data_IF_999113196382
#
_entry.id   IF_999113196382
#
_cell.length_a   1.000
_cell.length_b   1.000
_cell.length_c   1.000
_cell.angle_alpha   90.00
_cell.angle_beta   90.00
_cell.angle_gamma   90.00
#
_symmetry.space_group_name_H-M   'P 1'
#
loop_
_entity.id
_entity.type
_entity.pdbx_description
1 polymer ?
#
# COMPACT_ATOMS: atom_id res chain seq x y z
N UNK A 1 -60.44 -11.95 -20.39
CA UNK A 1 -59.05 -12.30 -21.22
C UNK A 1 -57.83 -12.71 -20.51
N UNK A 2 -56.87 -13.22 -20.66
CA UNK A 2 -56.04 -14.05 -19.89
C UNK A 2 -55.49 -13.59 -18.74
N UNK A 3 -55.34 -15.34 -17.99
CA UNK A 3 -54.31 -14.77 -16.53
C UNK A 3 -53.14 -15.63 -17.35
N UNK A 4 -51.79 -15.00 -17.29
CA UNK A 4 -50.47 -15.95 -17.27
C UNK A 4 -49.67 -15.22 -16.28
N UNK A 5 -49.41 -16.09 -15.31
CA UNK A 5 -48.49 -16.32 -14.44
C UNK A 5 -47.39 -17.24 -15.31
N UNK A 6 -46.15 -16.91 -15.91
CA UNK A 6 -45.26 -18.19 -16.30
C UNK A 6 -44.12 -18.19 -15.13
N UNK A 7 -43.09 -18.98 -14.75
CA UNK A 7 -42.52 -19.43 -14.27
C UNK A 7 -40.74 -19.33 -13.91
N UNK A 8 -40.18 -18.81 -12.83
CA UNK A 8 -38.79 -18.18 -12.70
C UNK A 8 -38.12 -19.54 -13.20
N UNK A 9 -36.90 -19.01 -14.19
CA UNK A 9 -35.93 -20.28 -14.56
C UNK A 9 -34.75 -20.13 -13.78
N UNK A 10 -34.13 -21.37 -13.40
CA UNK A 10 -32.91 -21.65 -12.05
C UNK A 10 -31.98 -21.60 -13.34
N UNK A 11 -30.88 -21.20 -13.00
CA UNK A 11 -29.25 -21.30 -13.47
C UNK A 11 -28.65 -22.84 -13.26
N UNK A 12 -28.14 -22.99 -14.15
CA UNK A 12 -27.30 -24.74 -14.14
C UNK A 12 -25.74 -24.48 -13.36
N UNK A 13 -25.51 -25.39 -12.16
CA UNK A 13 -24.42 -25.63 -11.65
C UNK A 13 -23.59 -26.18 -12.38
N UNK A 14 -22.49 -25.47 -12.91
CA UNK A 14 -21.36 -26.67 -13.44
C UNK A 14 -20.26 -26.95 -12.98
N UNK A 15 -20.30 -28.16 -12.46
CA UNK A 15 -19.73 -29.16 -11.70
C UNK A 15 -18.71 -30.02 -12.54
N UNK A 16 -17.96 -29.63 -12.81
CA UNK A 16 -16.91 -30.64 -13.64
C UNK A 16 -16.29 -31.35 -12.90
N UNK A 17 -16.06 -32.62 -12.65
CA UNK A 17 -15.32 -34.13 -11.73
C UNK A 17 -14.63 -33.68 -12.65
N UNK A 18 -12.99 -33.63 -12.13
CA UNK A 18 -11.98 -34.28 -12.90
C UNK A 18 -11.98 -35.71 -12.42
N UNK A 19 -12.16 -36.57 -13.68
CA UNK A 19 -11.98 -37.89 -13.23
C UNK A 19 -10.63 -38.19 -13.44
N UNK A 20 -9.67 -38.80 -12.61
CA UNK A 20 -8.12 -38.90 -12.93
C UNK A 20 -8.01 -40.03 -13.84
N UNK A 21 -7.74 -40.40 -14.74
CA UNK A 21 -7.61 -41.98 -15.57
C UNK A 21 -5.78 -42.31 -15.19
N UNK A 22 -5.89 -43.26 -14.28
CA UNK A 22 -4.93 -44.02 -14.37
C UNK A 22 -4.73 -44.96 -15.33
N UNK A 23 -4.29 -45.16 -16.13
CA UNK A 23 -3.52 -46.21 -17.23
C UNK A 23 -2.93 -47.67 -16.70
N UNK A 24 -4.02 -48.56 -16.41
CA UNK A 24 -3.51 -49.73 -15.96
C UNK A 24 -3.24 -50.38 -17.81
N UNK A 25 -1.65 -50.70 -17.77
CA UNK A 25 -0.98 -51.53 -18.41
C UNK A 25 -1.18 -53.16 -18.03
N UNK A 26 -1.83 -54.13 -18.46
CA UNK A 26 -2.22 -55.02 -18.41
C UNK A 26 -1.19 -55.86 -18.64
N UNK A 27 -0.22 -56.67 -18.18
CA UNK A 27 1.07 -57.71 -18.92
C UNK A 27 -0.03 -59.01 -18.19
N UNK A 28 -0.07 -60.16 -18.85
CA UNK A 28 -0.18 -61.62 -18.68
C UNK A 28 0.42 -62.30 -18.99
N UNK A 29 1.31 -62.89 -18.40
CA UNK A 29 1.99 -64.92 -18.22
C UNK A 29 2.44 -65.17 -17.46
N UNK A 30 2.45 -66.08 -16.85
CA UNK A 30 3.32 -67.18 -16.32
C UNK A 30 2.73 -67.54 -14.93
N UNK A 31 2.39 -69.06 -15.12
CA UNK A 31 2.04 -69.95 -13.98
C UNK A 31 2.75 -70.07 -12.72
N UNK A 32 2.67 -69.73 -11.45
CA UNK A 32 3.48 -69.45 -10.27
C UNK A 32 2.63 -69.15 -9.15
N UNK A 33 2.56 -70.46 -8.44
CA UNK A 33 1.72 -69.79 -6.55
C UNK A 33 1.64 -68.57 -6.28
N UNK A 34 0.35 -67.77 -6.30
CA UNK A 34 0.08 -66.71 -5.67
C UNK A 34 0.52 -66.92 -4.23
N UNK A 35 1.17 -66.64 -2.83
CA UNK A 35 1.05 -66.50 -1.76
C UNK A 35 0.28 -65.42 -1.31
N UNK A 36 -1.12 -65.49 -0.40
CA UNK A 36 -1.88 -63.86 -0.70
C UNK A 36 -0.54 -63.60 0.99
N UNK A 37 0.11 -62.59 0.47
CA UNK A 37 0.75 -61.44 1.59
C UNK A 37 -0.36 -60.19 1.34
N UNK A 38 -0.88 -59.92 3.16
CA UNK A 38 -1.42 -59.33 3.03
C UNK A 38 -0.46 -57.43 3.33
N UNK A 39 0.12 -57.38 1.85
CA UNK A 39 0.75 -56.09 2.45
C UNK A 39 -0.12 -54.69 2.47
N UNK A 40 -0.26 -54.49 4.00
CA UNK A 40 -1.14 -53.68 4.52
C UNK A 40 -0.32 -52.50 4.30
N UNK A 41 -1.14 -51.58 3.21
CA UNK A 41 -1.33 -50.23 2.80
C UNK A 41 -1.26 -49.39 3.93
N UNK A 42 -0.18 -48.62 4.32
CA UNK A 42 0.38 -47.69 5.27
C UNK A 42 -0.15 -46.24 4.58
N UNK A 43 -1.01 -45.85 4.37
CA UNK A 43 -1.61 -44.57 3.73
C UNK A 43 -0.67 -43.53 4.80
N UNK A 44 0.55 -43.28 4.45
CA UNK A 44 0.87 -41.75 5.12
C UNK A 44 0.15 -40.94 4.90
N UNK A 45 -0.88 -40.28 5.85
CA UNK A 45 -1.30 -39.06 5.76
C UNK A 45 -0.10 -38.27 5.58
N UNK A 46 -0.28 -37.11 4.29
CA UNK A 46 0.28 -36.21 4.06
C UNK A 46 -0.24 -35.17 5.00
N UNK A 47 0.23 -35.06 6.13
CA UNK A 47 -0.40 -33.22 6.59
C UNK A 47 0.06 -32.34 5.94
N UNK A 48 -1.34 -31.34 5.60
CA UNK A 48 -1.06 -30.56 5.01
C UNK A 48 -0.18 -29.21 5.48
N UNK A 49 1.06 -29.04 5.48
CA UNK A 49 1.81 -27.98 6.12
C UNK A 49 0.85 -26.70 5.97
N UNK A 50 0.56 -26.53 6.79
CA UNK A 50 -0.29 -25.16 7.47
C UNK A 50 0.56 -23.88 6.76
N UNK A 51 0.56 -23.63 6.09
CA UNK A 51 1.22 -22.10 5.43
C UNK A 51 0.21 -20.99 6.29
N UNK A 52 0.73 -20.85 7.47
CA UNK A 52 0.48 -19.69 8.43
C UNK A 52 0.43 -18.66 7.37
N UNK A 53 -0.70 -18.01 7.75
CA UNK A 53 -1.48 -17.13 7.36
C UNK A 53 -0.52 -15.97 7.73
N UNK A 54 -0.24 -15.13 6.40
CA UNK A 54 1.15 -13.69 6.30
C UNK A 54 0.31 -13.41 7.94
N UNK A 55 0.56 -13.08 8.45
CA UNK A 55 0.93 -11.90 10.40
C UNK A 55 0.39 -10.98 9.24
N UNK A 56 -0.07 -9.45 9.45
CA UNK A 56 -0.16 -8.19 9.33
C UNK A 56 1.45 -8.15 9.56
N UNK A 57 2.28 -8.00 8.74
CA UNK A 57 3.91 -7.93 9.21
C UNK A 57 3.97 -6.57 9.47
N UNK A 58 5.18 -6.03 10.78
CA UNK A 58 5.17 -4.96 10.76
C UNK A 58 6.31 -4.41 9.33
N UNK A 59 6.71 -3.08 9.15
CA UNK A 59 7.41 -2.73 8.14
C UNK A 59 8.77 -3.15 8.60
N UNK A 60 9.55 -3.41 7.39
CA UNK A 60 10.86 -4.21 7.44
C UNK A 60 11.62 -3.06 8.45
N UNK A 61 11.63 -1.86 7.97
CA UNK A 61 12.53 -0.83 8.62
C UNK A 61 12.30 0.00 9.97
N UNK A 62 11.21 -0.68 10.73
CA UNK A 62 10.83 -0.35 11.82
C UNK A 62 11.65 -0.06 12.99
N UNK A 63 11.57 0.47 13.77
CA UNK A 63 13.06 0.57 15.04
C UNK A 63 12.89 0.11 16.36
N UNK A 64 11.30 -0.79 16.19
CA UNK A 64 11.13 -1.72 17.51
C UNK A 64 10.42 -2.91 17.12
N UNK A 65 10.56 -3.91 18.20
CA UNK A 65 10.17 -5.41 17.56
C UNK A 65 8.56 -5.06 18.25
N UNK A 66 7.73 -4.90 16.84
CA UNK A 66 6.19 -5.67 16.93
C UNK A 66 6.08 -6.16 15.78
N UNK A 67 4.66 -6.50 15.59
CA UNK A 67 3.86 -7.87 15.31
C UNK A 67 3.47 -7.27 13.88
N UNK A 68 2.77 -5.76 13.96
CA UNK A 68 2.42 -4.82 12.78
C UNK A 68 1.79 -3.71 13.33
N UNK A 69 1.32 -2.75 12.40
CA UNK A 69 0.86 -1.59 13.16
C UNK A 69 -0.55 -1.84 14.04
N UNK A 70 -0.36 -1.04 14.72
CA UNK A 70 -1.57 -1.13 16.33
C UNK A 70 -2.94 -1.47 15.63
N UNK A 71 -2.64 -0.13 15.05
CA UNK A 71 -4.38 0.71 14.50
C UNK A 71 -4.18 0.99 13.29
N UNK A 72 -4.26 0.15 11.94
CA UNK A 72 -4.05 0.20 10.69
C UNK A 72 -5.08 1.68 10.07
N UNK A 73 -6.38 0.81 10.81
CA UNK A 73 -8.13 1.38 10.17
C UNK A 73 -7.37 1.55 8.23
N UNK A 74 -8.89 1.34 7.86
CA UNK A 74 -8.95 1.23 6.43
C UNK A 74 -8.40 2.04 5.55
N UNK A 75 -8.02 1.65 4.96
CA UNK A 75 -7.47 2.26 3.56
C UNK A 75 -8.42 3.49 2.38
N UNK A 76 -8.63 4.73 2.61
CA UNK A 76 -9.42 5.20 2.59
C UNK A 76 -9.88 5.13 0.51
N UNK A 77 -10.71 5.16 0.13
CA UNK A 77 -11.44 4.92 -1.16
C UNK A 77 -10.59 5.91 -2.05
N UNK A 78 -9.89 5.59 -3.08
CA UNK A 78 -8.82 6.44 -4.18
C UNK A 78 -7.73 6.47 -3.87
N UNK A 79 -7.06 6.24 -2.54
CA UNK A 79 -6.11 6.04 -2.28
C UNK A 79 -5.22 5.03 -3.13
N UNK A 80 -3.83 5.19 -3.43
CA UNK A 80 -3.10 4.14 -4.15
C UNK A 80 -3.58 3.85 -5.41
N UNK A 81 -4.08 4.86 -5.91
CA UNK A 81 -4.96 4.53 -7.63
C UNK A 81 -4.34 5.99 -8.55
N UNK A 82 -3.63 6.57 -8.33
CA UNK A 82 -3.08 6.99 -9.86
C UNK A 82 -3.23 8.69 -9.79
N UNK A 83 -4.32 8.83 -8.63
CA UNK A 83 -4.93 10.06 -8.72
C UNK A 83 -4.49 10.90 -7.22
N UNK A 84 -4.57 12.26 -6.57
CA UNK A 84 -4.23 12.66 -5.80
C UNK A 84 -5.74 13.35 -5.00
N UNK A 85 -6.21 12.64 -3.78
CA UNK A 85 -7.18 12.83 -3.35
C UNK A 85 -7.17 14.32 -2.54
N UNK A 86 -8.54 15.14 -2.62
CA UNK A 86 -8.69 15.94 -1.19
C UNK A 86 -8.32 15.66 0.00
N UNK A 87 -8.53 16.79 1.09
CA UNK A 87 -8.27 16.19 2.25
C UNK A 87 -9.55 16.28 2.64
N UNK A 88 -9.90 15.93 3.80
CA UNK A 88 -11.09 15.69 4.99
C UNK A 88 -10.87 16.81 5.57
N UNK A 89 -11.94 17.16 6.62
CA UNK A 89 -11.62 18.56 7.61
C UNK A 89 -11.23 18.42 8.62
N UNK A 90 -10.09 17.24 8.75
CA UNK A 90 -9.19 17.07 9.93
C UNK A 90 -8.14 17.44 9.52
N UNK A 91 -7.36 18.60 10.62
CA UNK A 91 -5.98 18.95 10.43
C UNK A 91 -4.64 17.88 10.50
N UNK A 92 -5.24 16.67 9.98
CA UNK A 92 -4.11 15.78 9.80
C UNK A 92 -3.54 15.29 7.95
N UNK A 93 -4.14 15.98 7.43
CA UNK A 93 -3.48 16.06 6.03
C UNK A 93 -2.92 17.16 5.41
N UNK A 94 -2.57 16.99 4.31
CA UNK A 94 -1.78 18.05 3.35
C UNK A 94 -2.40 17.43 2.22
N UNK A 95 -3.00 18.00 1.13
CA UNK A 95 -3.00 17.46 -0.42
C UNK A 95 -2.90 18.95 -1.19
N UNK A 96 -2.19 18.71 -2.60
CA UNK A 96 -1.78 19.46 -3.65
C UNK A 96 -3.15 20.21 -4.25
N UNK A 97 -3.97 18.96 -4.37
CA UNK A 97 -5.66 18.88 -4.86
C UNK A 97 -6.95 19.43 -3.83
N UNK A 98 -6.42 20.04 -2.69
CA UNK A 98 -7.28 20.60 -1.92
C UNK A 98 -7.06 22.18 -2.30
N UNK A 99 -8.86 22.61 -2.18
CA UNK A 99 -9.05 23.92 -2.11
C UNK A 99 -8.90 24.85 -1.24
N UNK A 100 -9.33 24.07 0.22
CA UNK A 100 -8.69 25.10 1.63
C UNK A 100 -7.98 24.82 1.86
N UNK A 101 -7.84 25.18 3.16
CA UNK A 101 -6.76 25.26 3.97
C UNK A 101 -5.76 24.13 4.36
N UNK A 102 -6.06 23.14 3.86
CA UNK A 102 -5.09 21.74 3.61
C UNK A 102 -4.46 21.93 2.28
N UNK A 103 -4.35 23.04 1.30
CA UNK A 103 -3.90 23.25 0.00
C UNK A 103 -2.57 23.09 0.65
N UNK A 104 -1.40 22.44 -0.19
CA UNK A 104 -0.37 22.08 0.22
C UNK A 104 0.07 22.24 -1.75
N UNK A 105 0.86 23.86 -1.51
CA UNK A 105 1.74 24.06 -2.99
C UNK A 105 2.49 22.75 -3.82
N UNK A 106 1.77 22.52 -4.85
CA UNK A 106 3.02 21.02 -5.89
C UNK A 106 4.24 21.87 -5.66
N UNK A 107 5.07 20.68 -5.51
CA UNK A 107 6.27 21.17 -5.67
C UNK A 107 6.77 20.81 -6.87
N UNK A 108 7.94 21.66 -7.22
CA UNK A 108 8.65 21.11 -8.87
C UNK A 108 10.09 21.06 -9.09
N UNK A 109 10.02 19.91 -9.81
CA UNK A 109 11.04 19.44 -9.82
C UNK A 109 12.19 20.30 -10.80
N UNK A 110 13.40 20.11 -11.20
CA UNK A 110 14.26 21.63 -11.80
C UNK A 110 14.76 20.85 -13.55
N UNK A 111 14.96 19.48 -13.64
CA UNK A 111 15.50 19.14 -15.32
C UNK A 111 15.29 17.18 -14.71
N UNK A 112 15.66 16.91 -16.10
CA UNK A 112 15.84 15.53 -16.25
C UNK A 112 13.97 14.45 -16.75
N UNK A 113 13.66 15.60 -16.42
CA UNK A 113 12.00 15.31 -16.68
C UNK A 113 11.08 14.19 -15.61
N UNK A 114 9.93 13.36 -16.12
CA UNK A 114 9.71 12.68 -14.89
C UNK A 114 10.31 11.17 -14.40
N UNK A 115 11.18 11.05 -15.41
CA UNK A 115 11.58 10.01 -15.05
C UNK A 115 12.92 10.07 -13.93
N UNK A 116 13.51 11.19 -14.41
CA UNK A 116 14.56 11.68 -12.95
C UNK A 116 13.92 12.01 -11.61
N UNK A 117 13.06 12.89 -12.00
CA UNK A 117 11.88 13.35 -10.66
C UNK A 117 11.26 11.48 -10.19
N UNK A 118 10.95 10.63 -10.94
CA UNK A 118 10.74 9.62 -10.03
C UNK A 118 12.12 8.73 -8.93
N UNK A 119 12.85 8.91 -9.87
CA UNK A 119 14.09 8.30 -9.55
C UNK A 119 14.60 9.67 -7.57
N UNK A 120 14.57 10.54 -7.85
CA UNK A 120 14.80 11.24 -6.90
C UNK A 120 13.68 11.12 -5.58
N UNK A 121 12.29 11.19 -6.20
CA UNK A 121 11.46 10.48 -5.24
C UNK A 121 11.14 9.69 -4.21
N UNK A 122 12.08 8.02 -5.34
CA UNK A 122 12.05 6.88 -4.95
C UNK A 122 13.51 7.05 -4.29
N UNK A 123 14.71 7.42 -4.01
CA UNK A 123 15.73 7.83 -3.48
C UNK A 123 15.21 8.59 -1.96
N UNK A 124 14.94 9.55 -2.40
CA UNK A 124 14.53 10.53 -1.00
C UNK A 124 13.97 9.86 -0.24
N UNK A 125 12.74 8.53 -0.22
CA UNK A 125 12.11 8.12 0.11
C UNK A 125 12.53 6.73 1.00
N UNK A 126 13.39 6.07 0.04
CA UNK A 126 14.35 5.25 0.75
C UNK A 126 15.45 5.69 1.65
N UNK A 127 16.12 7.10 1.74
CA UNK A 127 16.88 7.67 2.67
C UNK A 127 16.31 7.94 4.21
N UNK A 128 14.82 8.16 3.92
CA UNK A 128 13.95 8.57 5.25
C UNK A 128 14.21 7.36 6.60
N UNK A 129 14.41 7.79 7.54
CA UNK A 129 15.39 7.41 8.62
C UNK A 129 13.72 7.19 9.43
N UNK A 130 13.36 5.96 9.85
CA UNK A 130 12.04 5.69 10.47
C UNK A 130 12.51 6.41 12.34
N UNK A 131 11.71 7.32 12.98
CA UNK A 131 11.84 7.12 14.31
C UNK A 131 12.69 8.92 14.18
N UNK A 132 12.42 9.30 13.26
CA UNK A 132 13.00 10.79 13.50
C UNK A 132 12.30 11.89 13.61
N UNK A 133 12.59 12.96 14.52
CA UNK A 133 11.87 13.92 15.35
C UNK A 133 10.26 12.84 15.91
N UNK A 134 11.11 11.71 16.51
CA UNK A 134 9.48 11.03 17.36
C UNK A 134 8.89 10.67 16.31
N UNK A 135 8.91 10.39 15.44
CA UNK A 135 7.98 10.26 14.73
C UNK A 135 8.21 8.61 13.74
N UNK A 136 7.11 8.14 13.06
CA UNK A 136 7.13 6.90 11.99
C UNK A 136 8.23 6.08 12.27
N UNK A 137 8.58 5.33 14.00
CA UNK A 137 9.22 4.99 14.44
C UNK A 137 8.66 3.10 13.98
N UNK A 138 7.30 3.08 13.53
CA UNK A 138 6.99 1.37 12.89
C UNK A 138 7.39 1.28 11.15
N UNK A 139 8.56 2.52 10.89
CA UNK A 139 8.65 1.94 9.81
C UNK A 139 7.53 2.74 8.60
N UNK A 140 7.80 2.51 7.29
CA UNK A 140 7.43 2.66 6.22
C UNK A 140 7.43 1.35 4.88
N UNK A 141 6.65 1.54 4.26
CA UNK A 141 6.67 0.83 2.95
C UNK A 141 6.11 1.24 1.68
N UNK A 142 6.77 1.50 0.64
CA UNK A 142 6.24 1.51 -0.76
C UNK A 142 5.50 0.54 -1.34
N UNK A 143 4.70 1.31 -1.49
CA UNK A 143 3.21 0.36 -1.81
C UNK A 143 3.30 -0.12 -3.28
N UNK A 144 3.53 1.29 -4.27
CA UNK A 144 3.62 1.71 -5.38
C UNK A 144 4.39 2.51 -5.79
N UNK A 145 4.79 2.20 -6.49
CA UNK A 145 6.34 3.08 -7.75
C UNK A 145 5.75 2.45 -9.08
N UNK A 146 5.15 3.59 -10.13
CA UNK A 146 4.92 3.06 -11.50
C UNK A 146 5.13 3.82 -12.15
N UNK A 147 5.57 3.44 -13.41
CA UNK A 147 5.94 3.90 -14.66
C UNK A 147 5.23 5.39 -15.28
N UNK A 148 3.71 5.41 -14.69
CA UNK A 148 2.88 6.69 -14.82
C UNK A 148 3.17 7.72 -14.31
N UNK A 149 4.30 7.68 -12.77
CA UNK A 149 4.73 8.70 -12.23
C UNK A 149 3.73 8.80 -10.95
N UNK A 150 3.37 8.06 -10.48
CA UNK A 150 2.81 7.70 -8.98
C UNK A 150 3.38 7.55 -8.25
N UNK A 151 3.45 7.48 -7.10
CA UNK A 151 3.93 6.82 -6.21
C UNK A 151 3.20 7.01 -4.58
N UNK A 152 3.62 5.81 -3.94
CA UNK A 152 2.03 5.28 -2.46
C UNK A 152 3.04 4.99 -2.08
N UNK A 153 3.24 5.47 -0.48
CA UNK A 153 3.87 4.90 0.33
C UNK A 153 2.78 4.65 2.19
N UNK A 154 3.30 3.78 2.21
CA UNK A 154 2.41 3.70 4.14
C UNK A 154 3.52 4.37 4.92
N UNK A 155 2.88 5.08 5.63
CA UNK A 155 3.95 4.95 7.10
C UNK A 155 3.31 5.11 8.56
N UNK A 156 4.27 4.37 9.21
CA UNK A 156 3.75 3.72 10.83
C UNK A 156 3.82 4.76 11.54
N UNK A 157 3.02 5.66 12.18
CA UNK A 157 3.50 6.74 13.27
C UNK A 157 3.73 5.85 14.34
N UNK A 158 5.31 6.38 14.82
CA UNK A 158 5.80 5.42 15.95
C UNK A 158 4.55 5.83 17.28
N UNK A 159 3.75 6.88 17.99
CA UNK A 159 3.06 6.72 19.08
C UNK A 159 1.79 6.08 19.16
N UNK A 160 1.07 5.96 18.15
CA UNK A 160 -0.32 5.04 17.84
C UNK A 160 -0.44 4.23 17.12
N UNK A 161 0.90 4.17 16.24
CA UNK A 161 0.71 2.83 15.33
C UNK A 161 -0.58 2.95 13.93
N UNK A 162 -0.96 4.60 13.83
CA UNK A 162 -1.65 4.74 12.29
C UNK A 162 -0.89 4.75 11.62
N UNK A 163 -1.96 4.37 10.34
CA UNK A 163 -0.97 4.52 8.91
C UNK A 163 -1.44 5.69 8.50
N UNK A 164 -0.23 6.12 7.92
CA UNK A 164 -0.61 7.67 7.22
C UNK A 164 -0.05 7.32 5.61
N UNK A 165 -1.17 7.71 4.79
CA UNK A 165 -0.98 7.32 3.49
C UNK A 165 -0.23 8.89 2.49
N UNK A 166 0.98 8.59 2.23
CA UNK A 166 1.86 9.35 1.63
C UNK A 166 2.02 9.28 0.15
N UNK A 167 1.66 10.06 -1.15
CA UNK A 167 1.24 9.81 -2.08
C UNK A 167 1.94 11.28 -3.03
N UNK A 168 2.90 10.56 -4.45
CA UNK A 168 3.11 11.91 -5.21
C UNK A 168 2.59 11.40 -6.54
N UNK A 169 2.27 12.56 -7.51
CA UNK A 169 2.28 12.46 -8.63
C UNK A 169 2.75 13.65 -9.47
N UNK A 170 3.69 12.92 -10.53
CA UNK A 170 4.45 13.50 -11.28
C UNK A 170 4.04 13.83 -12.28
N UNK A 171 3.49 15.65 -12.55
CA UNK A 171 2.61 16.05 -13.92
C UNK A 171 3.99 16.95 -14.59
N UNK A 172 4.09 16.50 -15.77
CA UNK A 172 5.49 17.01 -16.53
C UNK A 172 4.56 18.81 -17.25
N UNK A 173 5.10 19.81 -16.77
CA UNK A 173 4.61 20.98 -17.20
C UNK A 173 5.49 21.35 -18.87
N UNK A 174 6.57 20.92 -18.44
CA UNK A 174 7.40 21.52 -20.16
C UNK A 174 9.12 19.98 -20.26
N UNK A 175 8.63 19.36 -21.11
CA UNK A 175 9.81 18.54 -21.68
C UNK A 175 10.57 17.74 -20.28
N UNK A 176 11.12 18.21 -20.03
CA UNK A 176 12.55 18.31 -18.65
C UNK A 176 12.44 19.15 -17.21
N UNK A 177 11.12 19.40 -17.19
CA UNK A 177 10.48 19.79 -15.49
C UNK A 177 9.15 20.03 -15.46
N UNK A 178 8.64 19.86 -14.40
CA UNK A 178 7.61 19.83 -14.07
C UNK A 178 7.27 20.16 -12.73
N UNK A 179 5.48 19.50 -12.51
CA UNK A 179 5.02 19.77 -10.36
C UNK A 179 5.01 18.27 -10.43
N UNK A 180 4.96 18.35 -9.45
CA UNK A 180 4.56 16.91 -8.19
C UNK A 180 3.37 17.25 -7.39
N UNK A 181 2.58 16.94 -7.47
CA UNK A 181 1.32 16.98 -6.91
C UNK A 181 1.78 15.98 -5.67
N UNK A 182 1.49 17.06 -4.31
CA UNK A 182 1.99 15.90 -3.44
C UNK A 182 0.74 15.46 -1.63
N UNK A 183 0.23 14.33 -1.15
CA UNK A 183 -0.53 14.46 -0.43
C UNK A 183 0.06 13.50 1.16
N UNK A 184 -0.12 13.93 2.18
CA UNK A 184 0.02 13.30 3.14
C UNK A 184 -1.00 13.19 4.44
N UNK A 185 -1.58 12.08 4.30
CA UNK A 185 -2.91 11.81 5.62
C UNK A 185 -3.15 10.62 6.18
N UNK A 186 -3.70 11.22 7.66
CA UNK A 186 -3.29 10.37 8.75
C UNK A 186 -5.15 9.14 8.61
N UNK A 187 -4.78 7.84 8.44
CA UNK A 187 -6.31 7.31 8.35
C UNK A 187 -7.27 7.33 9.27
N UNK A 188 -6.98 7.87 10.51
CA UNK A 188 -7.46 7.84 11.96
C UNK A 188 -7.02 8.76 12.23
N UNK A 189 -8.25 9.29 13.69
CA UNK A 189 -7.54 10.08 14.60
C UNK A 189 -8.06 11.85 13.63
N UNK A 190 -8.03 12.57 14.41
CA UNK A 190 -8.97 14.04 13.75
C UNK A 190 -6.90 14.97 14.16
N UNK A 191 -6.50 14.72 14.86
CA UNK A 191 -5.20 15.55 15.00
C UNK A 191 -4.33 14.21 14.76
N UNK A 192 -2.94 14.57 14.01
CA UNK A 192 -1.97 13.56 13.87
C UNK A 192 -0.59 14.17 14.46
N UNK A 193 -0.54 15.38 15.30
CA UNK A 193 0.28 15.30 16.49
C UNK A 193 1.35 16.10 15.57
N UNK A 194 1.45 16.84 14.41
CA UNK A 194 2.30 16.80 13.50
C UNK A 194 3.40 16.29 12.51
N UNK A 195 3.15 14.87 13.07
CA UNK A 195 3.48 13.81 12.15
C UNK A 195 3.37 14.17 10.70
N UNK A 196 2.79 14.26 9.88
CA UNK A 196 2.11 14.56 8.23
C UNK A 196 3.43 15.76 7.96
N UNK A 197 3.46 16.95 8.42
CA UNK A 197 4.29 18.25 8.43
C UNK A 197 5.88 17.77 8.63
N UNK A 198 6.14 16.99 9.59
CA UNK A 198 7.56 16.56 9.73
C UNK A 198 8.05 15.71 8.76
N UNK A 199 7.38 14.76 8.41
CA UNK A 199 7.20 13.71 7.37
C UNK A 199 7.78 14.97 5.99
N UNK A 200 6.76 15.46 5.50
CA UNK A 200 6.75 16.11 4.21
C UNK A 200 7.83 17.27 4.76
N UNK A 201 8.15 17.71 5.55
CA UNK A 201 9.16 18.89 5.52
C UNK A 201 10.80 17.95 5.77
N UNK A 202 10.93 16.56 6.19
CA UNK A 202 11.97 16.03 6.07
C UNK A 202 12.18 15.66 4.52
N UNK A 203 11.53 14.92 3.78
CA UNK A 203 11.27 14.84 2.31
C UNK A 203 11.74 16.17 1.47
N UNK A 204 10.85 17.00 2.01
CA UNK A 204 11.00 18.28 0.91
C UNK A 204 12.73 18.69 1.04
N UNK A 205 13.25 19.14 2.50
CA UNK A 205 14.37 19.43 2.31
C UNK A 205 15.21 18.38 1.61
N UNK A 206 15.72 16.83 1.83
CA UNK A 206 16.13 16.22 0.88
C UNK A 206 16.06 16.40 -0.83
N UNK A 207 14.77 17.00 -1.20
CA UNK A 207 14.44 17.17 -2.75
C UNK A 207 15.06 18.68 -3.06
N UNK A 208 15.06 19.38 -1.95
CA UNK A 208 15.69 20.82 -2.00
C UNK A 208 17.14 20.78 -2.45
N UNK A 209 17.45 20.08 -1.25
CA UNK A 209 19.04 19.39 -1.77
C UNK A 209 19.47 19.24 -2.73
N UNK A 210 18.86 18.46 -3.87
CA UNK A 210 18.63 18.06 -4.92
C UNK A 210 18.03 18.86 -6.04
N UNK A 211 18.17 20.22 -6.12
CA UNK A 211 17.76 21.30 -6.49
C UNK A 211 16.45 22.01 -6.78
N UNK A 212 15.21 20.84 -5.86
CA UNK A 212 13.98 20.84 -6.24
C UNK A 212 13.91 22.25 -5.36
N UNK A 213 12.26 22.98 -5.73
CA UNK A 213 11.36 23.87 -5.26
C UNK A 213 10.20 22.83 -4.39
N UNK A 214 10.62 22.80 -3.41
CA UNK A 214 9.64 22.05 -2.11
C UNK A 214 9.24 22.94 -1.18
N UNK A 215 8.12 23.78 -1.08
CA UNK A 215 8.48 24.62 0.64
C UNK A 215 8.25 23.56 1.54
N UNK A 216 9.09 24.40 2.60
CA UNK A 216 8.87 23.92 3.66
C UNK A 216 7.20 24.01 4.15
N UNK A 217 6.60 23.14 5.08
CA UNK A 217 5.48 23.63 6.33
C UNK A 217 5.77 24.18 7.19
N UNK A 218 5.07 25.49 7.53
CA UNK A 218 5.46 26.49 8.15
C UNK A 218 4.04 26.79 9.22
N UNK A 219 4.31 27.40 10.30
CA UNK A 219 3.00 28.01 11.00
C UNK A 219 2.56 29.18 10.38
N UNK A 220 3.27 30.00 9.53
CA UNK A 220 2.86 31.11 8.70
C UNK A 220 2.10 30.41 7.87
N UNK A 221 2.46 29.75 7.14
CA UNK A 221 1.84 28.87 5.69
C UNK A 221 0.65 27.98 6.05
N UNK A 222 0.54 27.39 7.46
CA UNK A 222 -0.42 26.98 8.14
C UNK A 222 -0.82 26.77 9.03
N UNK A 223 -1.61 27.95 9.36
CA UNK A 223 -1.61 28.61 10.83
C UNK A 223 -2.63 27.50 11.79
N UNK A 224 -3.72 26.96 11.15
CA UNK A 224 -4.59 26.37 11.49
C UNK A 224 -3.94 24.91 12.40
N UNK A 225 -3.31 24.35 11.30
CA UNK A 225 -2.57 23.30 11.21
C UNK A 225 -2.26 22.77 12.66
N UNK A 226 -1.03 24.28 12.50
CA UNK A 226 0.12 23.76 13.54
C UNK A 226 -0.22 24.37 14.61
N UNK A 227 -1.85 25.02 14.97
CA UNK A 227 -2.43 25.65 16.41
C UNK A 227 -2.97 24.07 17.08
N UNK A 228 -3.80 23.11 16.10
CA UNK A 228 -4.67 21.92 16.47
C UNK A 228 -3.32 21.22 16.76
N UNK A 229 -2.62 20.87 16.09
CA UNK A 229 -1.35 19.82 16.35
C UNK A 229 -0.21 19.97 17.08
N UNK A 230 0.16 20.79 18.55
CA UNK A 230 1.12 21.54 18.82
C UNK A 230 1.41 20.06 20.58
#
# INVERSE_FOLDING_TARGET
>A
MATDRMPKEAKPCHGRCFRLILLLSIACSGNGHVQRSWVQRRMLAVLPLAIGSPSAMAFENRIFLAKGPKTPGPQPAGVGKGQIQECGVAPNCFSSTSSDEHYLKPWSYPSGGKAQAMADLEKVIKLYPPGQQDVDGGGFQIQNLDEKGYVYVQFESLKRGYIDDVEFLVKPTNGDSGEVLVRSASRLGYLDLGVNAKRLNWLSQKLRDLGWTAPKITAELFPRYVSENR
#
